data_IF_177396425571
#
_entry.id   IF_177396425571
#
_cell.length_a   1.000
_cell.length_b   1.000
_cell.length_c   1.000
_cell.angle_alpha   90.00
_cell.angle_beta   90.00
_cell.angle_gamma   90.00
#
_symmetry.space_group_name_H-M   'P 1'
#
loop_
_entity.id
_entity.type
_entity.pdbx_description
1 polymer ?
#
# COMPACT_ATOMS: atom_id res chain seq x y z
N UNK A 1 -1.42 -26.00 -1.24
CA UNK A 1 -1.43 -24.49 -1.68
C UNK A 1 -2.97 -24.43 -1.41
N UNK A 2 -3.66 -23.36 -1.49
CA UNK A 2 -4.79 -22.61 -0.81
C UNK A 2 -5.07 -21.77 -2.29
N UNK A 3 -6.12 -22.41 -3.15
CA UNK A 3 -6.89 -21.76 -4.17
C UNK A 3 -7.55 -20.48 -3.61
N UNK A 4 -7.34 -19.29 -3.81
CA UNK A 4 -7.87 -17.98 -2.75
C UNK A 4 -9.15 -17.46 -3.65
N UNK A 5 -9.45 -18.27 -5.47
CA UNK A 5 -10.60 -17.70 -5.79
C UNK A 5 -11.64 -19.10 -6.06
N UNK A 6 -13.40 -19.05 -6.21
CA UNK A 6 -13.56 -20.26 -6.49
C UNK A 6 -14.53 -19.19 -7.53
N UNK A 7 -15.68 -20.44 -8.43
CA UNK A 7 -16.34 -19.74 -9.20
C UNK A 7 -17.74 -19.39 -8.21
N UNK A 8 -17.91 -19.78 -7.08
CA UNK A 8 -19.17 -19.97 -6.40
C UNK A 8 -19.15 -18.18 -5.62
N UNK A 9 -17.86 -18.18 -5.24
CA UNK A 9 -17.35 -16.94 -4.81
C UNK A 9 -17.46 -15.60 -5.69
N UNK A 10 -16.75 -15.74 -7.19
CA UNK A 10 -17.09 -15.16 -8.24
C UNK A 10 -18.39 -14.33 -8.53
N UNK A 11 -19.42 -15.72 -8.33
CA UNK A 11 -20.53 -15.44 -9.05
C UNK A 11 -21.16 -14.57 -8.01
N UNK A 12 -20.87 -14.45 -6.96
CA UNK A 12 -21.59 -13.61 -5.57
C UNK A 12 -21.14 -11.64 -5.92
N UNK A 13 -20.12 -11.60 -6.93
CA UNK A 13 -20.20 -10.17 -7.37
C UNK A 13 -21.50 -9.78 -8.74
N UNK A 14 -22.70 -10.63 -8.73
CA UNK A 14 -23.38 -10.39 -9.53
C UNK A 14 -24.99 -10.20 -9.02
N UNK A 15 -25.83 -9.86 -9.67
CA UNK A 15 -27.02 -9.50 -9.12
C UNK A 15 -27.35 -11.24 -9.22
N UNK A 16 -28.83 -11.36 -7.75
CA UNK A 16 -29.13 -13.00 -8.38
C UNK A 16 -29.80 -13.23 -9.32
N UNK A 17 -30.15 -12.44 -10.05
CA UNK A 17 -30.95 -13.22 -11.64
C UNK A 17 -29.56 -13.48 -12.04
N UNK A 18 -28.53 -12.91 -12.64
CA UNK A 18 -27.15 -13.31 -13.18
C UNK A 18 -26.63 -14.32 -12.63
N UNK A 19 -26.51 -14.57 -11.29
CA UNK A 19 -25.58 -15.80 -10.69
C UNK A 19 -26.78 -17.11 -10.83
N UNK A 20 -28.17 -16.64 -10.69
CA UNK A 20 -29.09 -17.93 -11.10
C UNK A 20 -28.95 -18.42 -12.64
N UNK A 21 -28.73 -17.27 -13.77
CA UNK A 21 -28.52 -17.80 -14.72
C UNK A 21 -27.32 -18.64 -15.42
N UNK A 22 -26.46 -17.88 -14.12
CA UNK A 22 -25.01 -18.57 -14.14
C UNK A 22 -25.42 -20.45 -13.92
N UNK A 23 -26.31 -20.58 -13.07
CA UNK A 23 -25.81 -21.63 -12.35
C UNK A 23 -26.65 -22.65 -13.34
N UNK A 24 -27.81 -22.49 -13.91
CA UNK A 24 -28.93 -23.29 -14.54
C UNK A 24 -27.91 -23.27 -16.11
N UNK A 25 -27.12 -22.38 -16.49
CA UNK A 25 -26.44 -22.67 -17.51
C UNK A 25 -25.54 -23.92 -17.63
N UNK A 26 -25.11 -23.92 -15.94
CA UNK A 26 -23.73 -25.14 -15.96
C UNK A 26 -24.45 -26.23 -15.77
N UNK A 27 -25.51 -25.94 -14.83
CA UNK A 27 -26.85 -27.43 -14.80
C UNK A 27 -27.53 -27.70 -16.36
N UNK A 28 -27.42 -26.96 -17.17
CA UNK A 28 -28.19 -27.11 -18.59
C UNK A 28 -26.67 -27.79 -19.65
N UNK A 29 -25.80 -27.10 -19.25
CA UNK A 29 -24.38 -27.97 -19.73
C UNK A 29 -24.28 -29.76 -19.14
N UNK A 30 -24.39 -29.67 -18.18
CA UNK A 30 -24.32 -30.92 -17.16
C UNK A 30 -25.33 -32.13 -17.91
N UNK A 31 -26.60 -31.32 -17.76
CA UNK A 31 -27.84 -32.11 -18.10
C UNK A 31 -27.69 -32.94 -19.71
N UNK A 32 -26.67 -32.22 -20.56
CA UNK A 32 -26.38 -32.04 -21.90
C UNK A 32 -25.34 -33.23 -22.51
N UNK A 33 -24.87 -33.50 -21.24
CA UNK A 33 -23.80 -34.86 -21.24
C UNK A 33 -24.62 -36.13 -21.06
N UNK A 34 -25.66 -35.82 -21.09
CA UNK A 34 -26.63 -37.21 -20.50
C UNK A 34 -28.25 -37.25 -20.82
N UNK A 35 -28.29 -36.37 -21.58
CA UNK A 35 -29.71 -35.94 -22.19
C UNK A 35 -29.38 -35.34 -23.73
N UNK A 36 -29.49 -35.20 -24.63
CA UNK A 36 -29.67 -34.86 -26.09
C UNK A 36 -30.97 -33.79 -26.29
N UNK A 37 -31.80 -33.77 -25.78
CA UNK A 37 -33.16 -33.48 -26.17
C UNK A 37 -33.38 -31.74 -25.43
N UNK A 38 -32.76 -31.04 -25.95
CA UNK A 38 -32.98 -29.20 -25.85
C UNK A 38 -34.38 -29.13 -25.23
N UNK A 39 -35.30 -29.45 -25.49
CA UNK A 39 -36.40 -28.99 -24.96
C UNK A 39 -37.05 -29.90 -23.62
N UNK A 40 -36.46 -30.83 -23.44
CA UNK A 40 -36.21 -31.52 -22.20
C UNK A 40 -35.60 -31.00 -21.08
N UNK A 41 -34.64 -30.30 -21.46
CA UNK A 41 -33.67 -29.34 -20.47
C UNK A 41 -34.14 -28.48 -20.04
N UNK A 42 -34.72 -27.86 -20.75
CA UNK A 42 -35.58 -26.60 -21.04
C UNK A 42 -36.83 -26.53 -19.79
N UNK A 43 -37.29 -27.47 -19.94
CA UNK A 43 -38.25 -28.23 -18.49
C UNK A 43 -38.30 -28.64 -17.30
N UNK A 44 -36.94 -29.42 -17.47
CA UNK A 44 -36.39 -29.77 -16.48
C UNK A 44 -35.15 -28.46 -15.38
N UNK A 45 -34.59 -27.67 -16.32
CA UNK A 45 -34.23 -26.27 -15.57
C UNK A 45 -35.03 -24.85 -15.42
N UNK A 46 -36.30 -25.32 -16.08
CA UNK A 46 -37.01 -24.54 -16.34
C UNK A 46 -37.02 -22.47 -16.70
N UNK A 47 -36.32 -22.98 -17.59
CA UNK A 47 -35.70 -21.87 -18.45
C UNK A 47 -36.40 -22.14 -20.21
N UNK A 48 -36.44 -20.52 -21.09
CA UNK A 48 -37.25 -20.84 -22.47
C UNK A 48 -36.41 -21.89 -23.01
N UNK A 49 -36.67 -22.66 -23.99
CA UNK A 49 -36.14 -23.58 -24.78
C UNK A 49 -35.34 -22.75 -25.98
N UNK A 50 -35.22 -21.31 -26.81
CA UNK A 50 -34.55 -20.82 -27.42
C UNK A 50 -33.40 -20.49 -26.34
N UNK A 51 -33.25 -19.62 -25.24
CA UNK A 51 -32.33 -19.53 -24.41
C UNK A 51 -31.53 -20.82 -24.15
N UNK A 52 -31.80 -21.92 -24.06
CA UNK A 52 -31.01 -23.40 -23.66
C UNK A 52 -30.42 -23.59 -24.73
N UNK A 53 -31.10 -23.53 -25.95
CA UNK A 53 -30.29 -23.78 -27.67
C UNK A 53 -29.19 -22.81 -27.54
N UNK A 54 -29.31 -21.36 -27.29
CA UNK A 54 -28.37 -20.59 -27.64
C UNK A 54 -27.83 -20.41 -26.43
N UNK A 55 -27.62 -21.33 -25.28
CA UNK A 55 -26.65 -21.76 -24.61
C UNK A 55 -25.69 -23.05 -24.33
N UNK A 56 -26.52 -23.98 -25.52
CA UNK A 56 -25.78 -25.41 -25.72
C UNK A 56 -25.29 -25.02 -26.55
N UNK A 57 -25.23 -24.61 -27.63
CA UNK A 57 -25.06 -24.06 -29.18
C UNK A 57 -23.63 -23.12 -29.15
N UNK A 58 -23.28 -22.43 -27.66
CA UNK A 58 -22.36 -21.40 -27.29
C UNK A 58 -22.37 -20.20 -27.92
N UNK A 59 -24.34 -19.83 -28.78
CA UNK A 59 -24.34 -18.81 -29.93
C UNK A 59 -24.56 -17.32 -28.30
N UNK A 60 -25.25 -17.59 -27.11
CA UNK A 60 -25.02 -16.52 -26.09
C UNK A 60 -25.06 -17.36 -24.96
N UNK A 61 -23.92 -16.71 -23.66
CA UNK A 61 -23.68 -17.53 -22.48
C UNK A 61 -23.92 -16.11 -21.97
N UNK A 62 -24.44 -16.21 -20.15
CA UNK A 62 -24.61 -15.73 -19.25
C UNK A 62 -23.46 -14.91 -18.84
N UNK A 63 -23.80 -13.54 -19.00
CA UNK A 63 -22.33 -12.64 -18.51
C UNK A 63 -21.85 -12.79 -17.42
N UNK A 64 -22.16 -13.96 -16.00
CA UNK A 64 -21.20 -14.48 -15.51
C UNK A 64 -20.30 -15.52 -15.31
N UNK A 65 -20.80 -16.35 -16.64
CA UNK A 65 -20.28 -17.45 -16.98
C UNK A 65 -18.86 -16.64 -18.13
N UNK A 66 -19.35 -15.60 -19.14
CA UNK A 66 -18.14 -15.00 -19.79
C UNK A 66 -17.31 -14.12 -18.87
N UNK A 67 -17.66 -13.56 -17.89
CA UNK A 67 -16.39 -13.15 -17.34
C UNK A 67 -16.01 -13.67 -16.24
N UNK A 68 -15.89 -14.99 -16.33
CA UNK A 68 -15.40 -16.29 -16.20
C UNK A 68 -14.50 -16.59 -16.11
N UNK A 69 -14.82 -16.91 -18.24
CA UNK A 69 -14.04 -17.59 -18.95
C UNK A 69 -12.95 -16.39 -19.12
N UNK A 70 -13.19 -15.37 -18.85
CA UNK A 70 -11.97 -14.35 -19.64
C UNK A 70 -11.14 -14.10 -18.39
N UNK A 71 -11.38 -14.28 -17.26
CA UNK A 71 -10.36 -14.70 -15.79
C UNK A 71 -9.59 -16.47 -15.94
N UNK A 72 -10.60 -17.20 -16.76
CA UNK A 72 -9.57 -18.14 -17.16
C UNK A 72 -8.66 -18.12 -18.48
N UNK A 73 -8.85 -17.02 -19.69
CA UNK A 73 -7.77 -16.83 -20.44
C UNK A 73 -6.68 -16.16 -19.80
N UNK A 74 -7.12 -15.71 -18.44
CA UNK A 74 -5.52 -14.51 -18.29
C UNK A 74 -4.77 -15.63 -16.84
N UNK A 75 -5.42 -16.97 -16.77
CA UNK A 75 -4.94 -17.60 -15.83
C UNK A 75 -4.92 -17.21 -14.22
N UNK A 76 -6.09 -16.59 -13.91
CA UNK A 76 -6.43 -16.05 -12.82
C UNK A 76 -7.24 -16.59 -12.27
N UNK A 77 -7.92 -17.64 -12.72
CA UNK A 77 -9.08 -18.66 -11.71
C UNK A 77 -8.32 -19.73 -11.05
N UNK A 78 -6.63 -20.01 -11.19
CA UNK A 78 -5.99 -20.99 -10.50
C UNK A 78 -5.31 -19.94 -10.00
N UNK A 79 -5.38 -18.60 -9.23
CA UNK A 79 -4.82 -18.51 -8.51
C UNK A 79 -4.31 -18.84 -7.57
N UNK A 80 -3.23 -19.08 -6.95
CA UNK A 80 -2.55 -19.74 -5.57
C UNK A 80 -1.38 -18.65 -5.23
N UNK A 81 -1.47 -18.46 -3.82
CA UNK A 81 -0.50 -18.19 -3.07
C UNK A 81 0.92 -18.50 -3.53
N UNK A 82 1.68 -18.19 -4.52
CA UNK A 82 2.91 -18.87 -4.76
C UNK A 82 3.55 -17.86 -5.04
N UNK A 83 4.96 -17.82 -5.29
CA UNK A 83 5.96 -16.40 -5.98
C UNK A 83 5.85 -17.24 -7.68
N UNK A 84 5.16 -16.47 -7.90
CA UNK A 84 4.67 -16.32 -9.69
C UNK A 84 4.68 -14.53 -10.66
N UNK A 85 5.03 -14.82 -11.55
CA UNK A 85 4.63 -13.22 -11.73
C UNK A 85 3.05 -12.30 -11.93
N UNK A 86 2.17 -13.67 -12.23
CA UNK A 86 1.52 -13.16 -12.61
C UNK A 86 0.56 -13.13 -10.93
N UNK A 87 0.93 -13.79 -9.65
CA UNK A 87 0.54 -13.65 -8.69
C UNK A 87 0.91 -12.19 -8.11
N UNK A 88 2.05 -11.68 -8.53
CA UNK A 88 3.15 -10.55 -7.82
C UNK A 88 2.47 -9.49 -8.14
N UNK A 89 2.13 -9.26 -9.81
CA UNK A 89 1.46 -8.48 -10.50
C UNK A 89 -0.05 -8.13 -9.78
N UNK A 90 -0.88 -9.42 -9.55
CA UNK A 90 -2.28 -9.36 -8.99
C UNK A 90 -2.36 -8.55 -7.48
N UNK A 91 -0.76 -9.05 -6.58
CA UNK A 91 -1.11 -8.20 -5.70
C UNK A 91 -0.32 -6.51 -5.25
N UNK A 92 0.44 -6.62 -6.47
CA UNK A 92 0.72 -5.03 -6.94
C UNK A 92 -0.61 -4.38 -6.99
N UNK A 93 -1.66 -4.67 -8.39
CA UNK A 93 -2.71 -3.84 -8.17
C UNK A 93 -3.76 -4.11 -6.66
N UNK A 94 -4.19 -5.46 -6.26
CA UNK A 94 -4.43 -5.27 -4.87
C UNK A 94 -3.98 -4.34 -4.32
N UNK A 95 -2.97 -4.12 -3.95
CA UNK A 95 -2.43 -2.91 -3.02
C UNK A 95 -2.32 -1.21 -3.48
N UNK A 96 -2.54 -1.20 -4.50
CA UNK A 96 -2.86 0.14 -5.35
C UNK A 96 -4.32 0.28 -4.87
N UNK A 97 -5.53 -0.65 -5.14
CA UNK A 97 -6.49 -0.60 -5.10
C UNK A 97 -7.10 -0.32 -3.27
N UNK A 98 -6.22 -0.70 -2.73
CA UNK A 98 -6.31 -0.24 -1.06
C UNK A 98 -5.84 1.19 -0.90
N UNK A 99 -4.90 1.51 -1.71
CA UNK A 99 -4.18 3.43 -1.46
C UNK A 99 -5.11 4.33 -2.90
N UNK A 100 -4.29 4.44 -3.56
CA UNK A 100 -4.02 5.66 -4.82
C UNK A 100 -5.10 4.95 -5.82
N UNK A 101 -5.44 3.41 -5.73
CA UNK A 101 -6.62 3.04 -6.49
C UNK A 101 -7.80 3.00 -6.73
N UNK A 102 -8.67 2.97 -7.68
CA UNK A 102 -10.33 3.02 -7.56
C UNK A 102 -10.66 1.85 -8.13
N UNK A 103 -11.65 1.00 -7.69
CA UNK A 103 -12.50 -0.07 -8.23
C UNK A 103 -13.83 0.55 -8.21
N UNK A 104 -14.30 0.53 -9.71
CA UNK A 104 -15.15 1.45 -10.17
C UNK A 104 -16.48 0.60 -9.41
N UNK A 105 -17.35 1.61 -9.08
CA UNK A 105 -18.51 1.43 -8.89
C UNK A 105 -19.68 0.45 -9.42
N UNK A 106 -19.58 0.46 -10.38
CA UNK A 106 -20.22 -0.46 -11.53
C UNK A 106 -19.31 -1.87 -11.94
N UNK A 107 -18.33 -1.90 -11.31
CA UNK A 107 -17.43 -3.28 -11.59
C UNK A 107 -16.99 -3.17 -13.32
N UNK A 108 -16.86 -2.44 -14.06
CA UNK A 108 -16.52 -2.12 -14.78
C UNK A 108 -15.38 -1.92 -15.45
N UNK A 109 -14.20 -1.41 -14.72
CA UNK A 109 -12.81 -1.65 -14.07
C UNK A 109 -11.81 -0.94 -12.93
N UNK A 110 -11.35 -0.78 -13.32
CA UNK A 110 -9.78 -0.16 -12.03
C UNK A 110 -9.38 0.74 -12.60
N UNK A 111 -9.07 1.98 -11.71
CA UNK A 111 -8.27 2.78 -12.38
C UNK A 111 -7.80 2.97 -10.66
N UNK A 112 -5.66 3.38 -11.17
CA UNK A 112 -4.30 3.59 -10.29
C UNK A 112 -3.85 4.63 -10.84
N UNK A 113 -4.03 5.63 -9.53
CA UNK A 113 -3.27 6.80 -9.45
C UNK A 113 -2.04 6.71 -8.93
N UNK A 114 -0.98 7.48 -10.61
CA UNK A 114 0.39 7.60 -9.60
C UNK A 114 1.32 8.43 -10.52
N UNK A 115 2.77 7.94 -10.54
CA UNK A 115 3.51 8.57 -11.64
C UNK A 115 3.20 8.08 -12.49
N UNK A 116 3.62 9.27 -13.08
CA UNK A 116 3.44 8.24 -14.99
C UNK A 116 4.19 7.34 -15.28
N UNK A 117 5.69 7.51 -15.10
CA UNK A 117 6.62 6.13 -15.51
C UNK A 117 6.41 5.22 -14.67
N UNK A 118 6.01 5.08 -13.08
CA UNK A 118 5.26 3.93 -12.71
C UNK A 118 4.49 3.13 -13.04
N UNK A 119 3.32 4.08 -13.51
CA UNK A 119 2.45 3.40 -14.51
C UNK A 119 2.73 2.76 -15.50
N UNK A 120 3.05 3.76 -16.41
CA UNK A 120 3.90 3.00 -18.11
C UNK A 120 4.14 1.35 -17.72
N UNK A 121 5.19 0.86 -16.31
CA UNK A 121 5.92 -0.16 -16.35
C UNK A 121 4.74 -0.97 -15.62
N UNK A 122 3.80 -0.75 -14.56
CA UNK A 122 2.55 -1.51 -14.57
C UNK A 122 1.67 -1.49 -15.23
N UNK A 123 1.47 -0.86 -16.50
CA UNK A 123 0.38 -1.09 -18.13
C UNK A 123 1.20 -2.16 -18.34
N UNK A 124 2.65 -2.01 -19.11
CA UNK A 124 3.10 -3.41 -19.25
C UNK A 124 3.16 -4.32 -19.02
N UNK A 125 3.08 -4.41 -17.52
CA UNK A 125 2.86 -5.79 -17.04
C UNK A 125 1.65 -6.36 -17.10
N UNK A 126 0.56 -5.61 -16.73
CA UNK A 126 -1.03 -5.75 -17.44
C UNK A 126 -1.69 -6.50 -18.41
N UNK A 127 -0.41 -5.87 -18.93
CA UNK A 127 -1.24 -6.42 -20.80
C UNK A 127 0.21 -7.51 -21.43
N UNK A 128 1.21 -7.70 -20.50
CA UNK A 128 1.70 -9.27 -20.96
C UNK A 128 1.76 -10.18 -20.51
N UNK A 129 0.99 -9.95 -18.70
CA UNK A 129 0.34 -10.95 -18.23
C UNK A 129 -0.80 -11.23 -17.91
N UNK A 130 -1.38 -10.54 -18.38
CA UNK A 130 -3.17 -10.70 -18.32
C UNK A 130 -3.88 -10.81 -19.23
N UNK A 131 -3.19 -9.76 -20.68
CA UNK A 131 -3.51 -10.00 -22.05
C UNK A 131 -5.05 -9.49 -21.80
N UNK A 132 -4.66 -7.89 -20.70
CA UNK A 132 -5.73 -7.03 -21.00
C UNK A 132 -5.30 -5.40 -21.64
N UNK A 133 -5.97 -5.04 -22.31
CA UNK A 133 -5.49 -3.46 -22.57
C UNK A 133 -5.20 -2.60 -21.37
N UNK A 134 -4.63 -1.59 -20.98
CA UNK A 134 -4.35 -0.90 -20.06
C UNK A 134 -4.17 0.96 -20.98
N UNK A 135 -4.94 1.58 -20.37
CA UNK A 135 -4.61 3.18 -20.98
C UNK A 135 -4.16 4.25 -19.59
N UNK A 136 -2.62 4.38 -19.84
CA UNK A 136 -2.65 5.48 -18.97
C UNK A 136 -2.38 7.38 -19.63
N UNK A 137 -3.07 7.79 -19.14
CA UNK A 137 -3.38 9.38 -18.93
C UNK A 137 -2.80 10.55 -18.01
N UNK A 138 -2.27 11.38 -18.94
CA UNK A 138 -1.78 11.90 -17.65
C UNK A 138 -2.91 13.96 -18.07
N UNK A 139 -2.79 14.54 -16.64
CA UNK A 139 -3.13 15.66 -16.63
C UNK A 139 -3.50 16.19 -15.13
N UNK A 140 -3.82 17.37 -15.07
CA UNK A 140 -3.50 18.64 -14.36
C UNK A 140 -5.08 18.24 -13.51
N UNK A 141 -4.55 18.15 -12.52
CA UNK A 141 -6.07 17.82 -11.33
C UNK A 141 -6.20 19.11 -10.49
N UNK A 142 -7.35 19.82 -10.89
CA UNK A 142 -7.57 20.75 -9.64
C UNK A 142 -9.09 20.33 -9.21
N UNK A 143 -8.46 20.98 -8.03
CA UNK A 143 -9.60 21.07 -7.25
C UNK A 143 -10.05 21.52 -5.46
N UNK A 144 -10.47 21.61 -5.12
CA UNK A 144 -10.58 22.33 -3.25
C UNK A 144 -10.87 21.39 -2.53
N UNK A 145 -10.25 21.54 -1.40
CA UNK A 145 -10.63 21.01 0.21
C UNK A 145 -11.22 21.88 1.09
N UNK A 146 -12.39 21.62 1.15
CA UNK A 146 -12.75 22.38 2.50
C UNK A 146 -12.65 22.11 3.92
N UNK A 147 -11.73 22.73 4.56
CA UNK A 147 -11.29 22.55 5.47
C UNK A 147 -11.76 23.11 7.35
N UNK A 148 -12.40 22.70 7.98
CA UNK A 148 -13.16 23.08 8.98
C UNK A 148 -12.37 22.76 10.77
N UNK A 149 -11.89 23.88 11.19
CA UNK A 149 -11.77 23.87 12.65
C UNK A 149 -12.36 24.96 12.98
N UNK A 150 -12.72 23.64 14.33
CA UNK A 150 -13.63 24.52 15.05
C UNK A 150 -15.16 25.00 14.21
N UNK A 151 -15.58 26.71 14.08
CA UNK A 151 -16.49 27.00 13.95
C UNK A 151 -15.77 27.59 12.34
N UNK A 152 -14.40 27.77 12.05
CA UNK A 152 -13.63 28.25 10.91
C UNK A 152 -13.51 27.13 9.76
N UNK A 153 -14.32 27.86 8.34
CA UNK A 153 -14.34 27.51 6.89
C UNK A 153 -13.22 28.08 6.23
N UNK A 154 -12.54 26.93 5.92
CA UNK A 154 -11.29 27.59 4.84
C UNK A 154 -11.53 26.35 3.87
N UNK A 155 -10.98 27.35 2.71
CA UNK A 155 -11.05 26.66 1.11
C UNK A 155 -9.71 26.45 1.03
N UNK A 156 -9.18 25.29 0.41
CA UNK A 156 -7.63 25.31 0.10
C UNK A 156 -7.80 24.50 -1.32
N UNK A 157 -6.92 25.31 -2.09
CA UNK A 157 -6.98 25.22 -3.75
C UNK A 157 -6.26 23.84 -3.36
N UNK A 158 -6.55 22.56 -4.26
CA UNK A 158 -5.44 21.58 -4.59
C UNK A 158 -5.40 21.80 -5.97
N UNK A 159 -3.88 21.60 -6.51
CA UNK A 159 -3.16 22.18 -7.93
C UNK A 159 -2.17 20.34 -7.73
N UNK A 160 -2.67 19.78 -8.72
CA UNK A 160 -1.13 18.92 -8.72
C UNK A 160 -1.91 17.83 -10.32
N UNK A 161 -0.64 17.20 -10.63
CA UNK A 161 -0.78 16.74 -12.06
C UNK A 161 -0.34 14.87 -11.82
N UNK A 162 -1.39 14.18 -11.95
CA UNK A 162 -1.08 12.82 -11.96
C UNK A 162 -1.32 11.83 -13.02
N UNK A 163 -0.84 11.02 -13.03
CA UNK A 163 -1.21 9.82 -13.74
C UNK A 163 -2.15 9.15 -13.45
N UNK A 164 -3.08 8.53 -14.45
CA UNK A 164 -4.33 7.24 -14.12
C UNK A 164 -3.94 6.19 -14.69
N UNK A 165 -3.94 5.09 -14.93
CA UNK A 165 -4.02 4.04 -15.42
C UNK A 165 -5.16 3.61 -15.51
N UNK A 166 -5.69 3.11 -16.48
CA UNK A 166 -7.29 2.77 -16.52
C UNK A 166 -7.22 1.36 -17.43
N UNK A 167 -8.21 0.39 -16.71
CA UNK A 167 -8.15 -0.66 -17.11
C UNK A 167 -9.73 -1.66 -17.33
N UNK A 168 -10.32 -1.40 -18.67
CA UNK A 168 -11.50 -1.49 -18.60
C UNK A 168 -12.11 -3.34 -18.90
N UNK A 169 -11.79 -4.04 -17.49
CA UNK A 169 -12.15 -5.36 -17.44
C UNK A 169 -12.68 -5.21 -16.35
N UNK A 170 -14.28 -5.50 -16.96
CA UNK A 170 -15.14 -6.07 -15.78
C UNK A 170 -14.60 -7.88 -14.82
N UNK A 171 -14.77 -8.36 -15.78
CA UNK A 171 -13.72 -9.44 -15.41
C UNK A 171 -12.46 -9.45 -13.94
N UNK A 172 -11.54 -8.62 -14.34
CA UNK A 172 -10.30 -8.21 -13.18
C UNK A 172 -11.01 -7.11 -12.13
N UNK A 173 -12.27 -6.05 -11.99
CA UNK A 173 -13.11 -5.65 -11.41
C UNK A 173 -13.50 -6.06 -10.29
N UNK A 174 -14.23 -7.28 -11.13
CA UNK A 174 -15.15 -8.57 -10.03
C UNK A 174 -14.35 -8.92 -8.98
N UNK A 175 -12.93 -9.66 -9.82
CA UNK A 175 -12.00 -10.48 -8.92
C UNK A 175 -11.64 -9.23 -7.80
N UNK A 176 -11.44 -8.50 -7.64
CA UNK A 176 -10.52 -7.64 -7.09
C UNK A 176 -11.93 -7.52 -5.86
N UNK A 177 -13.22 -7.22 -6.51
CA UNK A 177 -14.00 -6.66 -5.40
C UNK A 177 -14.70 -8.54 -4.54
N UNK A 178 -14.57 -9.49 -5.26
CA UNK A 178 -14.82 -10.60 -4.31
C UNK A 178 -13.63 -11.02 -3.10
N UNK A 179 -12.54 -10.96 -3.80
CA UNK A 179 -11.22 -10.85 -3.18
C UNK A 179 -10.96 -9.84 -1.65
N UNK A 180 -12.23 -8.89 -1.56
CA UNK A 180 -12.31 -7.71 -0.61
C UNK A 180 -11.78 -6.61 -0.45
N UNK A 181 -11.94 -5.68 -1.98
CA UNK A 181 -11.14 -4.64 -2.45
C UNK A 181 -12.56 -3.79 -2.44
N UNK A 182 -12.69 -2.22 -1.34
CA UNK A 182 -13.98 -2.03 -1.82
C UNK A 182 -13.86 -1.02 -3.10
N UNK A 183 -15.36 -1.10 -3.23
CA UNK A 183 -15.62 -0.54 -4.58
C UNK A 183 -16.44 1.46 -4.43
N UNK A 184 -16.28 2.09 -5.31
CA UNK A 184 -16.47 2.95 -5.73
C UNK A 184 -15.16 4.00 -4.57
N UNK A 185 -16.18 5.24 -3.91
CA UNK A 185 -15.31 6.04 -2.94
C UNK A 185 -15.29 5.49 -1.47
N UNK A 186 -13.61 5.06 -1.37
CA UNK A 186 -13.55 4.36 -0.29
C UNK A 186 -13.55 5.40 1.27
N UNK A 187 -13.94 6.67 1.15
CA UNK A 187 -14.01 7.44 2.14
C UNK A 187 -15.24 7.28 2.78
N UNK A 188 -16.65 6.95 1.96
CA UNK A 188 -17.91 7.05 2.14
C UNK A 188 -18.38 5.11 3.09
N UNK A 189 -17.16 4.26 2.85
CA UNK A 189 -17.81 2.58 3.41
C UNK A 189 -16.67 2.10 4.07
N UNK A 190 -17.07 1.27 5.23
CA UNK A 190 -16.14 0.64 5.72
C UNK A 190 -15.29 -0.62 4.79
N UNK A 191 -14.49 -0.74 5.28
CA UNK A 191 -13.47 -1.89 4.56
C UNK A 191 -12.32 -2.68 5.42
N UNK A 192 -11.65 -3.89 5.48
CA UNK A 192 -11.02 -4.18 6.27
C UNK A 192 -9.80 -5.00 5.65
N UNK A 193 -8.71 -5.56 5.70
CA UNK A 193 -7.91 -6.64 5.00
C UNK A 193 -8.29 -8.18 4.84
N UNK A 194 -8.87 -8.38 4.27
CA UNK A 194 -9.51 -9.63 3.79
C UNK A 194 -8.64 -10.33 4.81
N UNK A 195 -9.20 -11.73 4.96
CA UNK A 195 -8.47 -12.77 6.43
C UNK A 195 -7.11 -13.70 5.36
N UNK A 196 -7.39 -13.62 4.22
CA UNK A 196 -6.84 -14.55 3.81
C UNK A 196 -5.62 -13.39 3.24
N UNK A 197 -5.24 -12.60 2.84
CA UNK A 197 -4.18 -11.78 3.10
C UNK A 197 -3.27 -11.42 4.51
N UNK A 198 -4.03 -11.34 5.54
CA UNK A 198 -3.58 -11.23 7.26
C UNK A 198 -3.11 -12.57 7.17
N UNK A 199 -3.74 -14.23 6.50
CA UNK A 199 -2.65 -15.35 6.72
C UNK A 199 -1.84 -15.71 5.99
N UNK A 200 -1.52 -14.04 4.72
CA UNK A 200 -0.33 -15.19 3.59
C UNK A 200 0.77 -15.02 4.11
N UNK A 201 1.22 -15.61 3.62
CA UNK A 201 2.95 -16.06 3.90
C UNK A 201 4.11 -14.58 3.69
N UNK A 202 4.91 -14.07 4.19
CA UNK A 202 5.68 -12.76 4.55
C UNK A 202 5.91 -12.09 2.87
N UNK A 203 5.93 -12.98 2.11
CA UNK A 203 6.30 -12.21 0.72
C UNK A 203 5.15 -11.37 0.11
N UNK A 204 3.96 -11.97 0.28
CA UNK A 204 2.77 -11.21 0.03
C UNK A 204 2.61 -10.03 0.65
N UNK A 205 2.11 -10.22 2.07
CA UNK A 205 2.29 -9.04 2.94
C UNK A 205 3.41 -7.71 2.48
N UNK A 206 4.71 -8.36 2.52
CA UNK A 206 5.60 -7.25 2.27
C UNK A 206 5.54 -6.54 0.69
N UNK A 207 4.83 -7.41 -0.11
CA UNK A 207 4.71 -6.95 -1.42
C UNK A 207 3.46 -5.98 -1.35
N UNK A 208 2.52 -5.93 -0.81
CA UNK A 208 1.29 -5.83 -0.28
C UNK A 208 1.59 -4.07 0.29
N UNK A 209 2.08 -4.28 1.26
CA UNK A 209 2.49 -3.22 2.02
C UNK A 209 3.48 -2.33 0.98
N UNK A 210 4.46 -2.65 0.47
CA UNK A 210 5.05 -2.00 -0.79
C UNK A 210 4.62 -1.26 -1.39
N UNK A 211 3.75 -1.77 -2.34
CA UNK A 211 3.14 -1.04 -2.83
C UNK A 211 1.70 0.11 -1.90
N UNK A 212 1.19 -0.32 -1.11
CA UNK A 212 0.05 0.33 -0.20
C UNK A 212 1.16 1.61 0.30
N UNK A 213 2.38 1.51 1.00
CA UNK A 213 3.37 2.56 0.93
C UNK A 213 4.09 3.24 0.37
N UNK A 214 4.14 2.71 -0.79
CA UNK A 214 4.44 3.38 -2.22
C UNK A 214 3.82 4.72 -2.48
N UNK A 215 2.08 4.58 -2.58
CA UNK A 215 1.23 5.12 -2.71
C UNK A 215 1.21 6.70 -1.65
N UNK A 216 0.14 6.36 -0.37
CA UNK A 216 0.06 6.83 0.55
C UNK A 216 1.39 7.25 1.64
N UNK A 217 2.38 6.64 1.77
CA UNK A 217 3.11 6.84 2.73
C UNK A 217 3.34 8.57 2.67
N UNK A 218 3.09 9.15 3.73
CA UNK A 218 4.45 10.32 3.55
C UNK A 218 5.39 10.04 4.47
N UNK A 219 6.20 10.29 3.62
CA UNK A 219 8.00 10.62 4.03
C UNK A 219 8.30 11.99 4.66
N UNK A 220 8.85 12.39 5.79
CA UNK A 220 9.92 13.36 6.38
C UNK A 220 10.47 14.22 5.34
N UNK A 221 10.47 15.71 5.63
CA UNK A 221 11.42 16.48 5.02
C UNK A 221 12.48 16.06 6.19
N UNK A 222 13.91 16.03 5.20
CA UNK A 222 15.00 15.82 6.36
C UNK A 222 15.20 17.29 6.60
N UNK A 223 14.97 17.51 8.34
CA UNK A 223 15.48 19.23 9.26
C UNK A 223 16.90 19.45 9.19
N UNK A 224 17.09 20.39 9.59
CA UNK A 224 18.60 20.74 10.07
C UNK A 224 18.76 19.92 11.21
N UNK A 225 20.48 19.68 11.14
CA UNK A 225 20.95 19.37 12.11
C UNK A 225 20.70 17.46 12.19
N UNK A 226 20.34 16.86 11.10
CA UNK A 226 19.88 15.22 11.22
C UNK A 226 19.05 14.61 11.88
N UNK A 227 17.90 15.87 12.25
CA UNK A 227 16.54 15.43 12.66
C UNK A 227 15.63 15.29 11.79
N UNK A 228 14.93 13.97 11.89
CA UNK A 228 14.28 13.24 10.84
C UNK A 228 12.90 13.30 11.39
N UNK A 229 11.94 14.16 10.14
CA UNK A 229 10.33 14.06 10.74
C UNK A 229 10.01 13.04 10.73
N UNK A 230 8.62 12.58 10.83
CA UNK A 230 7.56 11.36 10.82
C UNK A 230 7.19 10.69 9.56
N UNK A 231 7.57 9.61 10.00
CA UNK A 231 6.92 8.96 8.51
C UNK A 231 5.55 8.63 9.20
N UNK A 232 4.26 8.65 8.40
CA UNK A 232 3.28 8.89 8.79
C UNK A 232 2.63 7.90 7.74
N UNK A 233 1.56 7.10 7.75
CA UNK A 233 0.48 6.26 6.80
C UNK A 233 -1.06 7.03 7.89
N UNK A 234 -1.99 7.72 6.71
CA UNK A 234 -3.40 7.90 7.15
C UNK A 234 -4.26 8.15 6.06
N UNK A 235 -5.78 7.90 6.19
CA UNK A 235 -6.35 7.74 5.46
C UNK A 235 -7.73 8.82 6.33
N UNK A 236 -8.61 9.35 5.00
CA UNK A 236 -9.88 9.73 5.46
C UNK A 236 -10.99 8.92 5.23
N UNK A 237 -11.78 9.02 6.21
CA UNK A 237 -13.10 8.64 6.30
C UNK A 237 -14.19 9.49 6.48
N UNK A 238 -15.49 9.57 6.28
CA UNK A 238 -16.43 10.20 6.74
C UNK A 238 -16.59 9.77 8.39
N UNK A 239 -17.39 10.48 9.58
CA UNK A 239 -17.50 10.33 10.76
C UNK A 239 -18.08 9.03 10.83
N UNK A 240 -19.07 8.57 10.51
CA UNK A 240 -19.84 7.03 11.22
C UNK A 240 -19.34 6.23 10.24
N UNK A 241 -17.95 6.22 9.70
CA UNK A 241 -17.01 4.68 9.62
C UNK A 241 -15.29 4.99 10.32
N UNK A 242 -15.38 6.06 11.03
CA UNK A 242 -14.56 6.11 11.99
C UNK A 242 -13.67 5.03 12.38
N UNK A 243 -14.33 4.70 13.40
CA UNK A 243 -14.39 3.39 14.36
C UNK A 243 -13.50 2.17 12.84
N UNK A 244 -13.63 1.98 12.60
CA UNK A 244 -13.85 0.79 10.76
C UNK A 244 -12.46 1.29 10.04
N UNK A 245 -12.36 2.73 10.26
CA UNK A 245 -10.92 2.92 9.46
C UNK A 245 -9.51 2.86 10.70
N UNK A 246 -10.37 2.81 12.11
CA UNK A 246 -9.04 2.63 12.96
C UNK A 246 -9.11 0.91 13.16
N UNK A 247 -10.12 0.41 12.64
CA UNK A 247 -8.85 -1.04 12.99
C UNK A 247 -8.55 -1.93 11.42
N UNK A 248 -9.01 -0.85 10.77
CA UNK A 248 -7.60 -1.42 9.51
C UNK A 248 -6.57 -0.99 9.37
N UNK A 249 -5.91 0.41 10.40
CA UNK A 249 -5.22 0.90 10.41
C UNK A 249 -4.68 -0.15 11.75
N UNK A 250 -5.20 -0.67 12.47
CA UNK A 250 -4.64 -1.70 13.28
C UNK A 250 -4.11 -2.91 12.92
N UNK A 251 -4.85 -3.30 11.43
CA UNK A 251 -4.77 -4.74 10.77
C UNK A 251 -3.38 -4.43 10.28
N UNK A 252 -3.05 -3.05 9.53
CA UNK A 252 -1.55 -2.63 9.01
C UNK A 252 -0.73 -2.51 9.80
N UNK A 253 -0.78 -2.18 11.44
CA UNK A 253 0.06 -2.57 12.12
C UNK A 253 0.83 -3.72 12.60
N UNK A 254 -0.27 -4.47 12.60
CA UNK A 254 -0.51 -6.12 12.78
C UNK A 254 0.85 -6.18 11.94
N UNK A 255 0.10 -5.85 10.86
CA UNK A 255 1.59 -6.82 9.63
C UNK A 255 2.32 -5.84 9.65
N UNK A 256 2.78 -4.55 10.01
CA UNK A 256 4.04 -4.18 10.11
C UNK A 256 5.03 -4.96 11.60
N UNK A 257 4.30 -5.57 12.33
CA UNK A 257 4.56 -5.85 13.58
C UNK A 257 5.72 -7.21 13.10
N UNK A 258 5.04 -7.71 12.45
CA UNK A 258 5.41 -9.12 11.90
C UNK A 258 7.05 -8.87 11.42
N UNK A 259 7.41 -7.87 10.64
CA UNK A 259 8.66 -7.09 9.76
C UNK A 259 9.61 -6.22 11.41
N UNK A 260 9.34 -6.64 12.53
CA UNK A 260 9.58 -5.69 13.73
C UNK A 260 9.48 -4.11 13.75
N UNK A 261 8.57 -3.89 12.27
CA UNK A 261 8.65 -2.37 12.23
C UNK A 261 7.44 -1.83 13.54
N UNK A 262 7.74 -0.83 14.11
CA UNK A 262 6.75 -0.42 15.17
C UNK A 262 6.71 0.86 15.13
N UNK A 263 4.94 0.86 14.99
CA UNK A 263 4.33 2.39 14.91
C UNK A 263 3.64 2.66 16.62
N UNK A 264 2.97 4.09 16.39
CA UNK A 264 2.25 4.28 17.27
C UNK A 264 0.66 3.81 17.23
N UNK A 265 0.06 3.80 18.68
CA UNK A 265 -1.55 3.60 18.13
C UNK A 265 -2.35 4.35 17.31
N UNK A 266 -3.45 4.46 16.46
CA UNK A 266 -4.12 5.04 15.19
C UNK A 266 -4.56 6.13 16.26
N UNK A 267 -4.54 7.61 15.71
CA UNK A 267 -5.07 8.70 15.82
C UNK A 267 -5.82 9.60 15.05
N UNK A 268 -6.36 10.32 15.37
CA UNK A 268 -7.51 10.92 14.41
C UNK A 268 -7.32 12.20 14.76
N UNK A 269 -6.93 13.02 13.66
CA UNK A 269 -6.90 14.85 13.58
C UNK A 269 -8.14 15.49 14.12
N UNK A 270 -7.93 16.93 14.35
CA UNK A 270 -9.36 17.29 15.41
C UNK A 270 -9.89 18.21 13.94
N UNK A 271 -9.26 18.43 12.51
CA UNK A 271 -9.33 18.85 11.49
C UNK A 271 -10.27 18.10 10.77
N UNK A 272 -11.81 18.39 10.41
CA UNK A 272 -12.76 17.78 9.65
C UNK A 272 -12.13 18.81 7.95
N UNK A 273 -12.98 17.48 6.99
CA UNK A 273 -13.28 18.31 5.78
C UNK A 273 -14.74 17.84 5.78
N UNK A 274 -15.13 19.19 4.53
CA UNK A 274 -16.65 18.84 3.75
C UNK A 274 -16.79 18.63 2.84
N UNK A 275 -16.89 17.06 2.34
CA UNK A 275 -17.77 16.81 1.32
C UNK A 275 -18.07 17.78 0.26
N UNK A 276 -18.30 17.36 -0.76
CA UNK A 276 -19.17 17.97 -1.80
C UNK A 276 -21.02 17.70 -1.25
N UNK A 277 -20.96 16.68 -0.85
CA UNK A 277 -22.11 16.29 0.15
C UNK A 277 -22.62 17.09 1.06
N UNK A 278 -21.89 17.49 1.98
CA UNK A 278 -21.61 18.47 3.19
C UNK A 278 -21.68 17.13 4.35
N UNK A 279 -21.15 15.71 3.81
CA UNK A 279 -20.69 14.94 4.82
C UNK A 279 -19.14 15.65 5.61
N UNK A 280 -19.34 15.28 6.55
CA UNK A 280 -17.83 15.74 7.31
C UNK A 280 -16.85 14.59 7.38
N UNK A 281 -15.63 14.49 7.00
CA UNK A 281 -15.33 13.64 6.83
C UNK A 281 -12.99 13.89 7.51
N UNK A 282 -12.70 13.22 8.58
CA UNK A 282 -11.32 13.34 9.39
C UNK A 282 -10.67 12.34 8.80
N UNK A 283 -8.94 12.75 9.01
CA UNK A 283 -7.69 11.89 8.60
C UNK A 283 -7.68 10.94 10.18
N UNK A 284 -7.62 9.87 10.22
CA UNK A 284 -7.02 8.62 11.00
C UNK A 284 -5.78 7.95 10.47
N UNK A 285 -4.75 8.09 11.60
CA UNK A 285 -3.28 7.82 11.08
C UNK A 285 -2.79 6.93 12.30
N UNK A 286 -1.26 6.46 11.58
CA UNK A 286 -0.47 6.09 12.80
C UNK A 286 0.64 6.68 12.18
N UNK A 287 1.92 6.92 13.30
CA UNK A 287 3.10 7.38 13.14
C UNK A 287 3.88 6.09 12.81
N UNK A 288 5.27 6.11 12.22
CA UNK A 288 6.48 5.23 12.76
C UNK A 288 7.04 5.89 13.56
N UNK A 289 7.79 5.05 14.61
CA UNK A 289 8.90 5.45 15.51
C UNK A 289 9.86 5.95 15.12
N UNK A 290 10.85 6.53 15.34
CA UNK A 290 11.33 7.60 14.43
C UNK A 290 12.77 6.99 14.77
N UNK A 291 12.82 6.33 15.87
CA UNK A 291 15.07 5.84 16.01
C UNK A 291 14.95 5.00 14.46
N UNK A 292 16.39 5.34 14.44
CA UNK A 292 17.00 5.07 13.49
C UNK A 292 17.28 3.41 13.17
N UNK A 293 16.73 2.48 13.88
CA UNK A 293 16.17 0.99 14.13
C UNK A 293 15.05 0.58 13.36
N UNK A 294 14.36 1.16 14.03
CA UNK A 294 12.96 1.25 13.11
C UNK A 294 12.83 1.84 11.55
N UNK A 295 13.34 2.92 11.35
CA UNK A 295 13.76 3.55 10.27
C UNK A 295 14.33 2.34 9.27
N UNK A 296 15.31 1.80 9.48
CA UNK A 296 16.01 0.82 9.18
C UNK A 296 15.53 -0.43 8.80
N UNK A 297 15.01 -1.09 9.75
CA UNK A 297 13.98 -2.49 9.72
C UNK A 297 13.07 -1.92 8.30
N UNK A 298 12.25 -1.38 8.44
CA UNK A 298 11.48 -0.41 7.40
C UNK A 298 12.08 -0.63 6.07
N UNK A 299 13.08 -0.11 6.25
CA UNK A 299 13.69 0.38 4.50
C UNK A 299 13.90 -0.79 3.65
N UNK A 300 15.27 -2.35 4.90
CA UNK A 300 15.07 -2.94 4.76
C UNK A 300 14.28 -4.39 4.35
N UNK A 301 13.15 -3.97 5.46
CA UNK A 301 11.79 -5.33 4.82
C UNK A 301 10.93 -4.98 3.72
N UNK A 302 10.62 -3.59 3.71
CA UNK A 302 9.68 -2.93 2.70
C UNK A 302 9.82 -2.08 1.53
N UNK A 303 10.43 -2.87 0.64
CA UNK A 303 10.35 -1.58 -0.61
C UNK A 303 9.44 -0.94 -1.06
N UNK A 304 9.37 0.62 -1.13
CA UNK A 304 8.36 1.18 -1.98
C UNK A 304 8.33 0.92 -3.56
N UNK A 305 7.16 0.24 -3.87
CA UNK A 305 7.23 -0.55 -5.07
C UNK A 305 6.21 0.54 -6.15
N UNK A 306 6.37 0.55 -7.39
CA UNK A 306 5.62 1.85 -8.23
C UNK A 306 5.33 3.15 -7.35
N UNK A 307 6.99 3.50 -6.85
CA UNK A 307 6.61 4.85 -6.19
C UNK A 307 8.49 5.16 -6.70
N UNK A 308 9.15 5.65 -7.46
CA UNK A 308 10.57 5.85 -7.59
C UNK A 308 10.90 6.75 -6.80
N UNK A 309 9.93 7.79 -7.16
CA UNK A 309 10.63 9.26 -6.43
C UNK A 309 10.10 9.19 -5.14
N UNK A 310 9.62 8.57 -4.43
CA UNK A 310 9.40 8.19 -2.98
C UNK A 310 10.63 7.50 -2.87
N UNK A 311 10.99 6.36 -3.24
CA UNK A 311 12.22 5.68 -3.09
C UNK A 311 13.35 5.97 -3.25
N UNK A 312 13.26 6.83 -3.98
CA UNK A 312 14.90 7.96 -3.79
C UNK A 312 14.72 8.57 -2.92
N UNK A 313 13.88 9.71 -2.39
CA UNK A 313 14.05 10.03 -1.46
C UNK A 313 13.80 9.30 0.10
N UNK A 314 13.53 8.03 -0.14
CA UNK A 314 13.65 7.09 1.08
C UNK A 314 15.14 6.93 1.24
N UNK A 315 15.64 6.58 -0.34
CA UNK A 315 17.15 6.26 0.10
C UNK A 315 18.03 7.50 0.48
N UNK A 316 17.88 8.56 -0.17
CA UNK A 316 18.86 9.50 0.43
C UNK A 316 18.77 9.81 1.87
N UNK A 317 17.89 9.40 2.65
CA UNK A 317 17.31 9.70 3.93
C UNK A 317 18.25 8.78 5.28
N UNK A 318 18.38 7.35 4.04
CA UNK A 318 18.72 5.92 4.77
C UNK A 318 20.65 6.31 4.85
N UNK A 319 20.62 6.84 3.84
CA UNK A 319 22.62 6.85 3.44
C UNK A 319 22.40 7.72 4.52
N UNK A 320 21.78 9.32 4.57
CA UNK A 320 22.20 9.80 5.85
C UNK A 320 21.99 9.57 7.63
N UNK A 321 20.92 8.38 7.63
CA UNK A 321 21.18 7.88 8.68
C UNK A 321 22.51 6.83 8.99
N UNK A 322 22.85 6.25 8.42
CA UNK A 322 24.31 5.58 8.34
C UNK A 322 25.61 6.47 8.38
N UNK A 323 25.48 7.23 7.49
CA UNK A 323 26.84 8.53 7.47
C UNK A 323 26.90 9.10 9.05
N UNK A 324 25.52 9.52 9.49
CA UNK A 324 25.54 10.37 10.90
C UNK A 324 25.88 8.70 11.70
N UNK A 325 25.29 7.72 11.70
CA UNK A 325 25.47 6.85 12.79
C UNK A 325 27.45 6.27 12.61
N UNK A 326 27.87 6.47 11.33
CA UNK A 326 29.79 6.27 11.29
C UNK A 326 30.11 7.35 11.64
N UNK A 327 29.75 8.73 11.71
CA UNK A 327 30.46 9.77 12.15
C UNK A 327 30.17 9.87 14.20
N UNK A 328 29.16 9.23 14.12
CA UNK A 328 28.65 9.24 15.78
C UNK A 328 29.87 7.76 16.42
N UNK A 329 30.06 6.69 15.57
CA UNK A 329 30.76 6.25 16.08
C UNK A 329 32.19 6.17 16.12
N UNK A 330 32.84 7.07 15.24
CA UNK A 330 33.94 7.66 15.32
C UNK A 330 34.27 9.06 16.39
N UNK A 331 33.23 9.51 16.25
CA UNK A 331 33.24 10.62 17.69
C UNK A 331 33.92 9.68 19.06
N UNK A 332 33.30 8.86 19.40
CA UNK A 332 32.77 8.07 20.19
C UNK A 332 34.41 7.51 20.67
N UNK A 333 34.87 6.97 19.52
CA UNK A 333 36.36 6.48 19.88
C UNK A 333 37.68 8.04 19.86
N UNK A 334 37.38 8.74 19.14
CA UNK A 334 37.85 9.90 20.09
C UNK A 334 37.41 10.69 21.01
N UNK A 335 36.51 10.20 21.27
CA UNK A 335 36.16 10.81 23.10
C UNK A 335 36.86 10.37 23.88
N UNK A 336 36.77 8.05 23.76
CA UNK A 336 37.14 7.67 24.76
C UNK A 336 38.86 7.46 24.99
N UNK A 337 39.73 7.70 23.87
CA UNK A 337 40.97 8.13 23.89
C UNK A 337 41.13 9.93 24.05
N UNK A 338 40.43 10.33 24.26
CA UNK A 338 40.90 11.87 24.43
C UNK A 338 40.34 12.03 26.13
N UNK A 339 39.97 11.06 26.35
CA UNK A 339 39.65 10.98 27.47
C UNK A 339 40.94 10.50 28.53
N UNK A 340 41.31 9.20 28.00
CA UNK A 340 42.23 8.76 28.35
C UNK A 340 43.72 9.44 28.37
N UNK A 341 44.32 10.37 26.98
CA UNK A 341 45.07 11.35 27.56
C UNK A 341 44.89 12.27 28.46
N UNK A 342 43.38 13.01 28.87
CA UNK A 342 43.68 13.60 29.63
C UNK A 342 43.86 13.43 31.13
N UNK A 343 43.37 12.00 30.97
CA UNK A 343 43.76 11.35 32.55
C UNK A 343 45.41 11.36 32.80
N UNK A 344 46.22 11.64 31.66
CA UNK A 344 47.66 11.64 31.81
C UNK A 344 48.28 13.14 31.90
N UNK A 345 47.31 13.67 32.27
CA UNK A 345 47.51 15.81 32.47
C UNK A 345 47.45 16.24 31.30
N UNK A 346 46.83 15.66 30.02
CA UNK A 346 47.13 16.52 28.68
C UNK A 346 45.63 17.29 28.50
N UNK A 347 46.40 18.70 28.47
CA UNK A 347 44.76 19.54 28.19
C UNK A 347 44.40 19.50 26.81
N UNK A 348 43.06 20.05 26.43
CA UNK A 348 42.26 19.63 25.35
C UNK A 348 42.96 19.89 23.81
N UNK A 349 44.10 21.10 23.72
CA UNK A 349 44.79 22.16 22.79
C UNK A 349 45.87 21.21 22.40
N UNK A 350 46.39 20.33 23.94
CA UNK A 350 47.58 19.53 23.38
C UNK A 350 46.95 18.19 22.92
N UNK A 351 46.07 17.37 23.19
CA UNK A 351 45.11 16.44 22.94
C UNK A 351 44.62 16.34 21.28
N UNK A 352 44.31 18.00 21.21
CA UNK A 352 43.91 17.75 19.96
C UNK A 352 45.22 17.91 18.14
N UNK A 353 46.31 18.40 18.87
CA UNK A 353 47.76 18.06 18.49
C UNK A 353 48.05 16.72 18.33
N UNK A 354 48.14 16.10 19.31
CA UNK A 354 48.60 14.59 19.17
C UNK A 354 47.87 13.98 18.49
N UNK A 355 46.64 13.73 18.73
CA UNK A 355 45.71 13.13 18.11
C UNK A 355 45.39 13.52 16.34
N UNK A 356 46.24 14.23 15.92
CA UNK A 356 45.88 15.21 14.69
C UNK A 356 44.34 15.36 14.02
N UNK A 357 43.73 16.06 15.07
CA UNK A 357 42.03 15.90 14.52
C UNK A 357 41.84 17.14 13.67
N UNK A 358 40.54 16.79 13.14
CA UNK A 358 40.18 18.13 12.40
C UNK A 358 39.89 19.13 12.92
N UNK A 359 40.23 20.60 12.79
CA UNK A 359 39.20 22.08 13.50
C UNK A 359 38.15 21.53 14.22
N UNK A 360 37.25 20.97 13.38
CA UNK A 360 35.49 20.76 14.25
C UNK A 360 35.87 20.15 15.52
N UNK A 361 36.83 19.60 15.80
CA UNK A 361 37.11 18.74 17.32
C UNK A 361 37.86 19.71 18.25
N UNK A 362 38.47 20.53 17.66
CA UNK A 362 38.65 21.58 19.38
C UNK A 362 37.78 21.78 20.12
N UNK A 363 36.47 22.53 19.73
CA UNK A 363 35.59 22.92 20.72
C UNK A 363 34.98 21.85 21.30
N UNK A 364 34.76 20.56 20.84
CA UNK A 364 34.08 19.38 21.05
C UNK A 364 34.89 18.88 22.35
N UNK A 365 36.58 18.75 22.04
CA UNK A 365 37.40 18.29 23.12
C UNK A 365 37.21 19.15 24.55
N UNK A 366 36.89 20.42 24.10
CA UNK A 366 37.29 20.77 25.37
C UNK A 366 35.62 20.93 25.98
N UNK A 367 34.74 20.92 25.70
CA UNK A 367 33.39 20.07 25.94
C UNK A 367 33.28 18.88 26.43
N UNK A 368 33.77 18.02 26.00
CA UNK A 368 33.94 16.46 26.40
C UNK A 368 34.65 16.83 27.88
N UNK A 369 36.04 17.02 27.92
CA UNK A 369 36.81 16.82 28.89
C UNK A 369 36.58 18.19 29.79
N UNK A 370 35.93 19.66 29.66
CA UNK A 370 35.93 20.12 31.05
C UNK A 370 34.54 20.39 31.28
N UNK A 371 33.11 20.14 30.36
CA UNK A 371 31.72 20.52 30.81
C UNK A 371 31.50 18.95 31.12
N UNK A 372 31.98 17.99 30.72
CA UNK A 372 31.30 16.69 31.36
C UNK A 372 30.35 16.41 30.16
N UNK A 373 30.28 16.94 28.74
CA UNK A 373 29.60 16.86 27.75
C UNK A 373 29.93 15.40 26.77
N UNK A 374 29.28 14.60 26.51
CA UNK A 374 29.60 13.44 25.74
C UNK A 374 29.37 13.38 23.91
N UNK A 375 29.42 12.74 23.01
CA UNK A 375 29.05 12.36 21.77
C UNK A 375 27.29 12.46 21.67
N UNK A 376 27.00 13.12 21.15
CA UNK A 376 25.81 12.92 21.08
C UNK A 376 25.21 12.69 19.57
N UNK A 377 24.40 11.77 19.65
CA UNK A 377 23.79 11.20 18.43
C UNK A 377 22.38 11.65 18.65
N UNK A 378 21.81 12.67 17.80
CA UNK A 378 20.49 13.11 18.04
C UNK A 378 19.75 11.43 17.24
N UNK A 379 18.73 11.40 18.65
CA UNK A 379 17.63 10.19 17.70
C UNK A 379 18.14 8.46 17.76
N UNK A 380 19.55 8.06 17.79
CA UNK A 380 19.86 6.67 17.17
C UNK A 380 20.13 6.34 18.11
N UNK A 381 20.19 6.97 19.80
CA UNK A 381 20.80 5.94 21.06
C UNK A 381 20.35 4.95 20.69
N UNK A 382 19.55 3.66 20.35
CA UNK A 382 19.67 2.61 20.68
C UNK A 382 20.30 1.91 19.22
N UNK A 383 20.48 2.53 18.26
CA UNK A 383 21.11 1.83 16.81
C UNK A 383 22.61 1.72 17.26
N UNK A 384 23.42 2.34 17.66
CA UNK A 384 24.72 2.58 17.99
C UNK A 384 25.40 1.32 19.09
N UNK A 385 24.24 0.97 20.04
CA UNK A 385 24.41 -0.28 20.75
C UNK A 385 24.17 -1.80 20.18
N UNK A 386 24.23 -2.11 19.07
CA UNK A 386 23.64 -3.06 18.22
C UNK A 386 24.83 -2.99 16.89
N UNK A 387 25.68 -2.05 16.27
CA UNK A 387 26.55 -2.01 15.35
C UNK A 387 27.90 -2.37 15.64
#
# INVERSE_FOLDING_TARGET
>A
MCQILSRAIFFDSFSQIQKEQAIKYLEAKKLFERISNKSEISRLIKVPNRTVQEWLNNTKKPIAIRQWEKLEQMNLVKLCIERSLPFDLFIDIFGFLFGDGHLMKNLGGIQLCGNVNDLEKLKTKIEMLFGVPAKVTFGKQVGSIKKLRGNKLTEVEVNGYCGNLWVNSSALARLFYVLGVPKGDKVEQAFELPAWLMCSPEFVKKRFLGVLFGNELSLPKIRAKNAFGTIMFGMHKIEGYKSELILFLNQLRVLLKEFDVNTTKPQSEKVTCLKKSGAKSGKSYFLFKTNAKNILTFYNAIPLLYASLKQNKFDKMVKQIINAAKQYSKDWEIYDKAIELHLTGLGHTKIFRVMNLPKKYLYRLNAWIYYGNKPRFYDIRDFVENY
#
